data_IF_516883727424
#
_entry.id   IF_516883727424
#
_cell.length_a   1.000
_cell.length_b   1.000
_cell.length_c   1.000
_cell.angle_alpha   90.00
_cell.angle_beta   90.00
_cell.angle_gamma   90.00
#
_symmetry.space_group_name_H-M   'P 1'
#
loop_
_entity.id
_entity.type
_entity.pdbx_description
1 polymer ?
#
# COMPACT_ATOMS: atom_id res chain seq x y z
N UNK A 1 -45.09 -31.25 -18.78
CA UNK A 1 -43.79 -29.98 -19.37
C UNK A 1 -44.36 -29.00 -18.58
N UNK A 2 -44.23 -28.82 -17.38
CA UNK A 2 -42.55 -28.50 -17.06
C UNK A 2 -42.19 -27.12 -15.83
N UNK A 3 -42.78 -27.32 -14.96
CA UNK A 3 -42.61 -25.89 -13.98
C UNK A 3 -41.26 -25.94 -13.27
N UNK A 4 -40.53 -24.92 -13.86
CA UNK A 4 -39.24 -25.10 -13.27
C UNK A 4 -38.93 -23.53 -12.15
N UNK A 5 -39.04 -24.03 -10.94
CA UNK A 5 -38.44 -23.51 -9.73
C UNK A 5 -36.99 -23.14 -10.26
N UNK A 6 -36.32 -22.07 -10.62
CA UNK A 6 -35.42 -21.81 -9.99
C UNK A 6 -34.77 -20.55 -8.98
N UNK A 7 -35.15 -20.94 -7.73
CA UNK A 7 -34.30 -20.33 -6.64
C UNK A 7 -33.65 -18.99 -7.44
N UNK A 8 -34.05 -17.36 -7.60
CA UNK A 8 -33.71 -16.64 -6.91
C UNK A 8 -33.15 -16.63 -5.01
N UNK A 9 -31.41 -16.60 -5.60
CA UNK A 9 -30.45 -16.12 -4.29
C UNK A 9 -31.08 -15.12 -3.69
N UNK A 10 -31.40 -15.31 -2.59
CA UNK A 10 -31.71 -14.37 -1.26
C UNK A 10 -29.98 -14.62 -1.18
N UNK A 11 -29.36 -14.13 -1.79
CA UNK A 11 -28.06 -13.76 -0.83
C UNK A 11 -28.18 -12.87 0.21
N UNK A 12 -28.51 -13.05 1.02
CA UNK A 12 -28.34 -12.15 2.10
C UNK A 12 -27.41 -11.45 2.08
N UNK A 13 -27.03 -10.17 2.20
CA UNK A 13 -26.28 -8.90 2.20
C UNK A 13 -25.08 -9.16 2.98
N UNK A 14 -24.15 -9.45 2.03
CA UNK A 14 -22.74 -9.74 3.71
C UNK A 14 -22.23 -8.86 3.85
N UNK A 15 -22.60 -8.03 5.33
CA UNK A 15 -21.66 -7.43 6.55
C UNK A 15 -21.00 -6.22 5.85
N UNK A 16 -22.41 -5.40 4.92
CA UNK A 16 -22.47 -4.15 5.02
C UNK A 16 -21.93 -3.25 6.04
N UNK A 17 -22.29 -3.23 7.34
CA UNK A 17 -21.89 -2.78 8.80
C UNK A 17 -20.46 -3.13 9.22
N UNK A 18 -20.29 -4.14 9.07
CA UNK A 18 -19.23 -4.84 9.21
C UNK A 18 -17.96 -4.42 8.44
N UNK A 19 -17.74 -3.96 6.90
CA UNK A 19 -17.00 -3.50 6.33
C UNK A 19 -16.95 -2.28 6.26
N UNK A 20 -17.93 -1.43 6.26
CA UNK A 20 -18.02 0.13 7.27
C UNK A 20 -17.09 -0.02 7.84
N UNK A 21 -17.03 -0.24 9.48
CA UNK A 21 -16.81 -0.17 10.66
C UNK A 21 -15.12 -0.32 10.67
N UNK A 22 -14.64 -1.84 9.62
CA UNK A 22 -13.46 -1.85 9.33
C UNK A 22 -12.63 -1.01 8.42
N UNK A 23 -13.38 -0.30 7.73
CA UNK A 23 -12.83 0.47 6.37
C UNK A 23 -12.53 1.69 7.58
N UNK A 24 -13.66 1.85 8.24
CA UNK A 24 -13.36 3.10 9.04
C UNK A 24 -11.82 2.85 10.06
N UNK A 25 -11.59 1.72 11.00
CA UNK A 25 -10.57 1.91 11.45
C UNK A 25 -9.31 2.33 11.01
N UNK A 26 -9.09 1.18 9.42
CA UNK A 26 -7.50 2.05 8.93
C UNK A 26 -7.80 3.08 8.27
N UNK A 27 -8.83 3.65 8.38
CA UNK A 27 -8.65 5.03 7.70
C UNK A 27 -8.57 6.16 8.91
N UNK A 28 -9.01 5.43 9.90
CA UNK A 28 -8.71 6.29 11.47
C UNK A 28 -7.42 6.33 12.06
N UNK A 29 -6.84 5.10 11.66
CA UNK A 29 -5.19 5.12 12.25
C UNK A 29 -4.56 5.93 10.91
N UNK A 30 -4.62 5.66 9.92
CA UNK A 30 -3.80 6.30 8.93
C UNK A 30 -4.42 8.19 9.22
N UNK A 31 -5.30 8.79 9.23
CA UNK A 31 -5.50 9.80 9.69
C UNK A 31 -4.38 10.36 10.98
N UNK A 32 -4.60 9.61 11.80
CA UNK A 32 -4.00 9.89 13.56
C UNK A 32 -2.65 9.84 12.84
N UNK A 33 -2.02 8.63 12.78
CA UNK A 33 -0.47 8.97 12.00
C UNK A 33 -0.19 9.86 11.27
N UNK A 34 -1.15 10.29 10.37
CA UNK A 34 -0.74 11.51 9.21
C UNK A 34 -0.70 13.25 10.13
N UNK A 35 -1.56 12.78 11.31
CA UNK A 35 -1.80 14.44 12.03
C UNK A 35 -0.34 14.46 12.95
N UNK A 36 -0.31 13.76 13.14
CA UNK A 36 1.02 12.74 14.10
C UNK A 36 2.19 13.11 13.62
N UNK A 37 2.24 13.15 12.30
CA UNK A 37 3.58 13.80 11.79
C UNK A 37 3.18 14.94 11.37
N UNK A 38 2.47 15.24 10.87
CA UNK A 38 2.19 17.11 10.68
C UNK A 38 1.88 17.95 12.11
N UNK A 39 1.79 17.25 12.91
CA UNK A 39 1.91 18.80 14.34
C UNK A 39 3.14 19.02 14.75
N UNK A 40 4.47 18.78 14.15
CA UNK A 40 5.34 19.03 14.75
C UNK A 40 5.72 19.26 15.98
N UNK A 41 4.97 18.56 16.73
CA UNK A 41 5.27 18.25 18.61
C UNK A 41 5.91 18.02 19.06
N UNK A 42 7.06 17.06 18.24
CA UNK A 42 8.09 16.28 18.71
C UNK A 42 7.68 14.97 19.15
N UNK A 43 6.47 14.48 18.85
CA UNK A 43 6.05 13.03 18.83
C UNK A 43 6.58 12.56 17.57
N UNK A 44 7.50 11.42 18.11
CA UNK A 44 8.14 10.66 17.26
C UNK A 44 7.19 9.58 16.64
N UNK A 45 7.28 8.95 15.51
CA UNK A 45 6.31 7.97 14.82
C UNK A 45 6.79 6.50 15.99
N UNK A 46 6.14 5.46 16.50
CA UNK A 46 6.70 4.43 16.71
C UNK A 46 7.12 3.73 15.86
N UNK A 47 7.50 2.48 16.07
CA UNK A 47 7.83 1.35 14.97
C UNK A 47 6.79 0.80 14.14
N UNK A 48 5.72 0.54 15.05
CA UNK A 48 4.67 0.19 14.29
C UNK A 48 3.78 1.02 13.19
N UNK A 49 3.78 2.45 13.62
CA UNK A 49 2.77 3.23 13.07
C UNK A 49 4.10 3.78 12.00
N UNK A 50 5.43 3.72 11.70
CA UNK A 50 6.55 4.08 11.23
C UNK A 50 6.14 2.61 9.87
N UNK A 51 6.22 1.63 10.05
CA UNK A 51 5.42 0.64 9.44
C UNK A 51 4.08 0.70 8.66
N UNK A 52 3.23 0.86 9.12
CA UNK A 52 2.03 1.01 8.61
C UNK A 52 2.26 2.44 8.05
N UNK A 53 2.43 3.55 8.36
CA UNK A 53 2.51 4.28 7.49
C UNK A 53 2.98 4.50 6.04
N UNK A 54 4.52 3.91 6.09
CA UNK A 54 5.42 4.19 5.02
C UNK A 54 4.92 2.47 3.93
N UNK A 55 4.10 1.71 4.52
CA UNK A 55 3.98 0.56 3.47
C UNK A 55 2.18 0.75 2.64
N UNK A 56 1.47 1.83 3.70
CA UNK A 56 0.58 2.78 3.01
C UNK A 56 0.92 3.80 1.95
N UNK A 57 2.04 4.51 2.45
CA UNK A 57 2.56 5.20 1.13
C UNK A 57 2.89 4.65 0.06
N UNK A 58 3.79 3.62 -0.01
CA UNK A 58 4.14 2.50 -1.03
C UNK A 58 3.29 2.17 -2.03
N UNK A 59 1.75 1.67 -1.34
CA UNK A 59 1.06 1.35 -1.82
C UNK A 59 0.25 2.33 -2.83
N UNK A 60 -0.16 3.20 -2.59
CA UNK A 60 -0.85 4.59 -2.56
C UNK A 60 0.39 5.63 -3.57
N UNK A 61 1.95 5.12 -3.77
CA UNK A 61 2.46 6.02 -4.47
C UNK A 61 2.31 4.73 -5.74
N UNK A 62 2.20 3.68 -5.87
CA UNK A 62 2.24 2.44 -6.84
C UNK A 62 0.94 1.84 -7.68
N UNK A 63 -0.27 2.06 -6.67
CA UNK A 63 -1.47 1.90 -7.10
C UNK A 63 -2.34 3.18 -7.87
N UNK A 64 -1.98 3.07 -9.58
CA UNK A 64 -2.95 4.32 -9.92
C UNK A 64 -4.18 4.28 -9.87
N UNK A 65 -5.20 3.85 -8.92
CA UNK A 65 -6.41 3.82 -8.62
C UNK A 65 -6.74 4.43 -7.12
N UNK A 66 -6.96 5.51 -6.61
CA UNK A 66 -7.83 5.43 -5.25
C UNK A 66 -8.21 4.71 -4.57
N UNK A 67 -8.07 3.96 -3.59
CA UNK A 67 -8.08 3.63 -2.46
C UNK A 67 -8.83 4.84 -2.15
N UNK A 68 -9.90 4.76 -1.20
CA UNK A 68 -10.88 5.29 -0.28
C UNK A 68 -10.08 5.77 1.13
N UNK A 69 -8.84 5.01 0.99
CA UNK A 69 -7.69 4.86 2.45
C UNK A 69 -6.33 5.13 1.98
N UNK A 70 -6.81 6.05 0.72
CA UNK A 70 -5.06 6.56 0.58
C UNK A 70 -4.47 7.56 1.38
N UNK A 71 -3.49 8.18 1.95
CA UNK A 71 -3.52 9.80 2.47
C UNK A 71 -3.13 10.14 1.31
N UNK A 72 -3.79 11.23 1.50
CA UNK A 72 -4.11 12.48 -0.11
C UNK A 72 -2.47 13.12 -0.23
N UNK A 73 -1.75 12.90 0.88
CA UNK A 73 -0.64 13.77 1.23
C UNK A 73 1.11 12.65 1.48
N UNK A 74 0.62 11.47 1.38
CA UNK A 74 1.15 9.90 1.80
C UNK A 74 2.35 10.52 1.56
N UNK A 75 3.75 10.41 2.17
CA UNK A 75 4.93 10.46 1.71
C UNK A 75 5.70 9.34 2.50
N UNK A 76 6.56 8.70 1.58
CA UNK A 76 7.37 7.68 2.78
C UNK A 76 8.13 8.28 3.06
N UNK A 77 8.37 7.85 4.14
CA UNK A 77 9.32 8.46 5.48
C UNK A 77 10.10 7.63 5.42
N UNK A 78 10.27 6.65 5.35
CA UNK A 78 11.31 5.31 5.52
C UNK A 78 11.09 4.36 4.65
N UNK A 79 11.95 3.87 3.76
CA UNK A 79 11.50 2.37 2.78
C UNK A 79 11.49 1.08 3.60
N UNK A 80 12.88 1.57 4.58
CA UNK A 80 12.59 0.28 5.25
C UNK A 80 12.10 -0.05 6.18
N UNK A 81 11.04 0.80 6.51
CA UNK A 81 10.06 0.96 7.47
C UNK A 81 8.80 0.17 6.43
N UNK A 82 8.65 0.73 5.34
CA UNK A 82 7.92 -0.04 4.07
C UNK A 82 7.96 -1.77 3.69
N UNK A 83 9.39 -1.93 3.65
CA UNK A 83 9.92 -2.81 3.16
C UNK A 83 9.30 -4.05 4.46
N UNK A 84 9.75 -3.76 5.90
CA UNK A 84 9.27 -4.13 6.95
C UNK A 84 7.78 -4.95 7.21
N UNK A 85 7.02 -3.62 6.41
CA UNK A 85 5.49 -4.18 6.88
C UNK A 85 5.08 -4.69 5.58
N UNK A 86 5.79 -4.73 4.14
CA UNK A 86 5.21 -6.03 3.39
C UNK A 86 6.15 -6.97 4.05
N UNK A 87 6.62 -7.40 4.43
CA UNK A 87 7.46 -8.78 5.07
C UNK A 87 6.39 -8.87 6.35
N UNK A 88 6.16 -8.21 7.15
CA UNK A 88 4.74 -8.72 8.46
C UNK A 88 3.21 -9.03 7.70
N UNK A 89 3.25 -7.99 6.56
CA UNK A 89 1.93 -8.78 5.95
C UNK A 89 2.27 -10.18 5.09
N UNK A 90 3.47 -10.99 5.23
CA UNK A 90 3.48 -11.80 3.95
C UNK A 90 3.49 -11.59 2.41
N UNK A 91 4.13 -10.85 2.48
CA UNK A 91 4.47 -10.42 1.17
C UNK A 91 5.94 -10.21 0.67
N UNK A 92 6.36 -11.37 1.01
CA UNK A 92 8.03 -11.15 0.62
C UNK A 92 8.61 -10.35 -0.28
N UNK A 93 7.95 -11.14 -1.83
CA UNK A 93 7.57 -10.25 -3.08
C UNK A 93 7.53 -8.74 -3.17
N UNK A 94 6.72 -8.41 -2.47
CA UNK A 94 6.36 -6.74 -2.93
C UNK A 94 7.86 -5.84 -1.53
N UNK A 95 8.30 -6.89 -0.72
CA UNK A 95 9.51 -6.18 0.13
C UNK A 95 10.11 -6.08 -1.06
N UNK A 96 11.23 -7.02 -1.56
CA UNK A 96 11.83 -7.18 -2.44
C UNK A 96 11.85 -6.30 -3.73
N UNK A 97 10.34 -5.91 -4.29
CA UNK A 97 10.06 -4.96 -5.24
C UNK A 97 10.35 -3.71 -4.04
N UNK A 98 10.03 -3.39 -3.23
CA UNK A 98 10.62 -1.83 -2.53
C UNK A 98 12.01 -1.86 -2.58
N UNK A 99 13.15 -3.00 -2.45
CA UNK A 99 14.21 -2.81 -2.31
C UNK A 99 14.63 -2.32 -3.64
N UNK A 100 14.28 -2.90 -4.68
CA UNK A 100 14.76 -2.74 -6.29
C UNK A 100 13.78 -1.27 -6.36
N UNK A 101 13.21 -0.84 -6.11
CA UNK A 101 12.63 0.48 -6.35
C UNK A 101 13.28 1.69 -5.47
N UNK A 102 13.75 1.20 -4.34
CA UNK A 102 14.85 2.37 -3.71
C UNK A 102 16.18 2.35 -4.75
N UNK A 103 16.79 1.66 -5.30
CA UNK A 103 18.02 1.21 -5.83
C UNK A 103 17.55 1.96 -6.86
N UNK A 104 16.39 1.94 -8.11
CA UNK A 104 16.62 2.74 -9.06
C UNK A 104 15.77 3.82 -8.61
N UNK A 105 15.67 4.71 -7.71
CA UNK A 105 15.10 5.84 -7.63
C UNK A 105 17.02 6.64 -6.92
N UNK A 106 17.64 6.33 -6.32
CA UNK A 106 18.91 6.10 -5.75
C UNK A 106 19.48 6.69 -7.37
N UNK A 107 19.32 5.34 -8.00
CA UNK A 107 20.48 5.39 -9.34
C UNK A 107 19.69 6.73 -10.35
N UNK A 108 18.50 7.08 -10.26
CA UNK A 108 18.58 8.36 -11.11
C UNK A 108 18.65 9.46 -10.79
N UNK A 109 18.98 9.49 -9.32
CA UNK A 109 19.56 11.27 -8.57
C UNK A 109 21.22 11.14 -8.62
N UNK A 110 21.54 9.99 -9.62
CA UNK A 110 23.49 10.14 -9.59
C UNK A 110 23.02 10.14 -11.68
N UNK A 111 22.24 9.83 -12.15
CA UNK A 111 22.44 10.08 -13.75
C UNK A 111 22.85 11.35 -14.00
N UNK A 112 23.75 11.74 -15.02
CA UNK A 112 24.06 12.90 -15.82
C UNK A 112 22.81 13.28 -16.26
N UNK A 113 22.27 14.60 -16.09
CA UNK A 113 21.04 15.15 -17.11
C UNK A 113 21.51 15.38 -18.47
N UNK A 114 22.75 14.86 -19.14
CA UNK A 114 23.18 14.71 -20.55
C UNK A 114 22.86 13.69 -20.84
N UNK A 115 23.00 12.57 -19.94
CA UNK A 115 22.91 11.05 -20.65
C UNK A 115 21.28 10.77 -21.06
N UNK A 116 20.90 10.93 -22.03
CA UNK A 116 19.38 10.52 -22.36
C UNK A 116 19.19 8.94 -22.45
N UNK A 117 20.70 7.93 -22.84
CA UNK A 117 20.20 6.87 -22.67
C UNK A 117 20.12 5.77 -21.38
N UNK A 118 20.92 6.47 -20.26
CA UNK A 118 20.60 6.37 -18.75
C UNK A 118 19.61 6.38 -18.56
N UNK A 119 18.90 7.77 -18.70
CA UNK A 119 17.56 8.24 -18.27
C UNK A 119 16.63 7.04 -18.90
N UNK A 120 16.37 7.21 -20.29
CA UNK A 120 15.52 6.11 -21.27
C UNK A 120 15.82 4.23 -20.58
N UNK A 121 16.55 4.11 -20.30
CA UNK A 121 16.98 2.85 -19.67
C UNK A 121 16.47 2.62 -18.15
N UNK A 122 16.90 3.61 -17.19
CA UNK A 122 15.62 4.15 -16.43
C UNK A 122 14.15 4.07 -16.29
N UNK A 123 13.62 4.67 -17.03
CA UNK A 123 12.14 5.05 -17.10
C UNK A 123 11.55 3.40 -17.45
N UNK A 124 12.47 2.31 -18.48
CA UNK A 124 11.91 0.94 -18.82
C UNK A 124 12.02 0.37 -17.78
N UNK A 125 13.45 0.15 -16.81
CA UNK A 125 13.34 -0.43 -15.19
C UNK A 125 11.74 0.29 -14.63
N UNK A 126 11.98 1.57 -14.42
CA UNK A 126 10.52 1.73 -13.84
C UNK A 126 9.03 1.28 -14.07
N UNK A 127 8.86 1.50 -15.00
CA UNK A 127 7.93 1.00 -15.66
C UNK A 127 7.81 -1.02 -15.26
N UNK A 128 9.15 -1.77 -16.01
CA UNK A 128 8.81 -2.99 -15.47
C UNK A 128 8.95 -3.23 -13.60
N UNK A 129 9.37 -2.30 -13.37
CA UNK A 129 9.03 -2.53 -11.41
C UNK A 129 7.83 -2.15 -11.31
N UNK A 130 7.12 -1.09 -11.82
CA UNK A 130 5.34 -0.83 -11.83
C UNK A 130 4.61 -2.07 -12.64
N UNK A 131 4.86 -2.73 -13.35
CA UNK A 131 4.18 -3.68 -14.11
C UNK A 131 4.48 -5.26 -12.62
N UNK A 132 5.49 -5.43 -12.30
CA UNK A 132 5.72 -6.14 -10.99
C UNK A 132 4.70 -6.26 -9.61
N UNK A 133 4.80 -4.64 -9.99
CA UNK A 133 3.92 -4.42 -8.70
C UNK A 133 2.17 -4.06 -9.03
N UNK A 134 1.75 -4.31 -9.95
CA UNK A 134 0.44 -4.34 -10.34
C UNK A 134 0.05 -6.05 -10.16
N UNK A 135 0.93 -6.76 -10.66
CA UNK A 135 0.84 -8.15 -10.10
C UNK A 135 0.36 -8.42 -9.19
N UNK A 136 1.26 -8.10 -8.32
CA UNK A 136 1.10 -8.66 -6.42
C UNK A 136 -0.54 -7.90 -6.15
N UNK A 137 -0.67 -6.58 -6.61
CA UNK A 137 -1.95 -6.28 -6.36
C UNK A 137 -3.41 -6.82 -7.21
N UNK A 138 -3.04 -7.80 -8.33
CA UNK A 138 -4.04 -8.10 -8.64
C UNK A 138 -4.26 -9.79 -7.57
N UNK A 139 -3.05 -10.27 -7.12
CA UNK A 139 -3.40 -11.21 -6.81
C UNK A 139 -3.78 -10.97 -5.07
N UNK A 140 -3.11 -9.96 -4.78
CA UNK A 140 -3.35 -9.72 -3.19
C UNK A 140 -4.72 -8.51 -3.31
N UNK A 141 -5.48 -8.21 -2.29
CA UNK A 141 -6.20 -7.13 -1.66
C UNK A 141 -5.01 -6.41 -0.75
N UNK A 142 -3.90 -5.52 -1.06
CA UNK A 142 -2.94 -4.80 -0.31
C UNK A 142 -3.40 -4.17 0.97
N UNK A 143 -4.64 -3.61 0.78
CA UNK A 143 -5.50 -2.78 1.90
C UNK A 143 -6.17 -3.75 2.78
N UNK A 144 -6.45 -4.76 2.56
CA UNK A 144 -6.90 -5.75 3.52
C UNK A 144 -6.06 -6.34 4.38
N UNK A 145 -4.81 -6.43 3.87
CA UNK A 145 -3.54 -6.96 4.01
C UNK A 145 -3.08 -6.13 5.38
N UNK A 146 -2.95 -4.89 4.70
CA UNK A 146 -2.41 -3.36 6.16
C UNK A 146 -3.11 -3.19 7.00
N UNK A 147 -4.53 -3.64 6.91
CA UNK A 147 -5.91 -3.71 7.55
C UNK A 147 -5.58 -4.98 8.81
N UNK A 148 -5.25 -5.84 7.86
CA UNK A 148 -4.90 -7.08 8.92
C UNK A 148 -3.88 -7.22 10.01
N UNK A 149 -2.76 -6.37 9.30
CA UNK A 149 -1.69 -5.90 10.01
C UNK A 149 -1.74 -4.89 11.38
N UNK A 150 -2.28 -4.19 11.13
CA UNK A 150 -2.86 -3.02 12.17
C UNK A 150 -3.97 -3.96 12.93
N UNK A 151 -4.98 -4.74 12.75
CA UNK A 151 -5.58 -5.42 13.88
C UNK A 151 -4.76 -6.59 14.86
N UNK A 152 -3.94 -6.78 14.15
CA UNK A 152 -2.33 -7.98 14.66
C UNK A 152 -2.31 -7.38 16.26
N UNK A 153 -1.50 -5.66 15.52
CA UNK A 153 -0.80 -4.90 16.52
C UNK A 153 -1.56 -4.03 17.62
N UNK A 154 -2.71 -3.91 17.48
CA UNK A 154 -3.36 -3.07 18.67
C UNK A 154 -3.89 -4.36 19.79
N UNK A 155 -3.54 -5.49 19.81
CA UNK A 155 -4.03 -6.56 20.89
C UNK A 155 -2.45 -6.51 21.45
#
# INVERSE_FOLDING_TARGET
MGLLIERLCNREAPDRPATQAQSASLKATLAAIGQKIESDSGETLSRVESKIWNTAAVISYMAPGSGDHAPANAKVLSWAAARAGFEDMGLPDAATFVTSLVTELAFRTEIDPRDRRGESDSLVRLATLKRQFSAIEEEHDLWDLLRKLIERTAR
#
